data_IF_301127735072
#
_entry.id   IF_301127735072
#
_cell.length_a   1.000
_cell.length_b   1.000
_cell.length_c   1.000
_cell.angle_alpha   90.00
_cell.angle_beta   90.00
_cell.angle_gamma   90.00
#
_symmetry.space_group_name_H-M   'P 1'
#
loop_
_entity.id
_entity.type
_entity.pdbx_description
1 polymer ?
#
# COMPACT_ATOMS: atom_id res chain seq x y z
N UNK A 1 7.52 -30.83 56.40
CA UNK A 1 6.36 -31.36 55.52
C UNK A 1 6.62 -32.03 54.30
N UNK A 2 7.05 -33.01 53.88
CA UNK A 2 7.54 -33.89 53.18
C UNK A 2 7.12 -33.57 51.36
N UNK A 3 7.42 -33.47 50.64
CA UNK A 3 6.97 -33.96 49.19
C UNK A 3 7.11 -34.99 48.33
N UNK A 4 6.60 -36.19 48.95
CA UNK A 4 6.76 -37.39 48.68
C UNK A 4 6.02 -38.15 47.81
N UNK A 5 4.90 -37.90 47.20
CA UNK A 5 3.71 -38.46 46.43
C UNK A 5 2.88 -37.76 45.45
N UNK A 6 3.92 -36.84 44.56
CA UNK A 6 3.84 -36.62 43.18
C UNK A 6 4.40 -37.45 41.71
N UNK A 7 5.39 -37.81 41.88
CA UNK A 7 5.65 -39.04 41.01
C UNK A 7 4.84 -40.36 40.75
N UNK A 8 3.36 -40.53 40.10
CA UNK A 8 3.46 -41.46 39.37
C UNK A 8 3.65 -40.94 37.73
N UNK A 9 4.38 -41.75 37.24
CA UNK A 9 4.55 -41.91 35.26
C UNK A 9 3.08 -42.88 34.89
N UNK A 10 2.22 -41.77 34.61
CA UNK A 10 1.25 -42.72 34.04
C UNK A 10 1.26 -42.76 31.92
N UNK A 11 1.34 -43.57 31.53
CA UNK A 11 1.43 -43.93 30.45
C UNK A 11 -0.12 -44.24 29.71
N UNK A 12 -0.37 -43.87 28.33
CA UNK A 12 -1.12 -44.30 27.36
C UNK A 12 -2.52 -43.66 27.59
N UNK A 13 -2.07 -42.49 26.97
CA UNK A 13 -4.08 -42.21 26.56
C UNK A 13 -3.84 -41.48 24.87
N UNK A 14 -3.43 -42.86 24.08
CA UNK A 14 -3.70 -42.53 22.95
C UNK A 14 -5.55 -42.38 22.71
N UNK A 15 -5.60 -41.40 22.32
CA UNK A 15 -6.68 -41.29 21.47
C UNK A 15 -7.40 -39.65 21.32
N UNK A 16 -6.88 -39.29 20.08
CA UNK A 16 -7.65 -37.74 20.02
C UNK A 16 -7.51 -37.25 18.36
N UNK A 17 -8.29 -38.45 17.01
CA UNK A 17 -7.95 -37.83 15.88
C UNK A 17 -7.65 -36.26 15.82
N UNK A 18 -6.76 -35.88 15.22
CA UNK A 18 -6.90 -34.44 14.98
C UNK A 18 -6.99 -34.56 13.52
N UNK A 19 -7.65 -34.69 12.96
CA UNK A 19 -7.40 -34.91 11.37
C UNK A 19 -7.39 -33.43 10.29
N UNK A 20 -6.36 -33.68 9.64
CA UNK A 20 -5.67 -32.53 9.26
C UNK A 20 -6.41 -31.92 8.03
N UNK A 21 -7.95 -31.77 8.32
CA UNK A 21 -8.83 -30.49 6.93
C UNK A 21 -8.39 -29.68 7.58
N UNK A 22 -8.11 -29.24 8.81
CA UNK A 22 -8.09 -27.29 9.22
C UNK A 22 -6.94 -26.88 8.50
N UNK A 23 -6.11 -27.19 8.36
CA UNK A 23 -4.54 -26.83 7.60
C UNK A 23 -5.05 -26.07 5.87
N UNK A 24 -6.27 -27.30 5.22
CA UNK A 24 -6.77 -26.87 3.92
C UNK A 24 -7.19 -25.75 3.88
N UNK A 25 -8.32 -25.56 4.64
CA UNK A 25 -9.26 -24.62 4.64
C UNK A 25 -8.50 -22.94 4.69
N UNK A 26 -7.57 -22.98 5.52
CA UNK A 26 -6.33 -21.96 5.54
C UNK A 26 -5.41 -21.60 4.39
N UNK A 27 -5.28 -22.70 3.22
CA UNK A 27 -5.19 -22.28 2.30
C UNK A 27 -5.82 -21.66 0.99
N UNK A 28 -7.03 -22.33 1.34
CA UNK A 28 -8.72 -22.07 0.30
C UNK A 28 -8.60 -20.04 0.63
N UNK A 29 -7.79 -19.87 1.99
CA UNK A 29 -8.54 -18.63 1.80
C UNK A 29 -7.16 -17.49 2.12
N UNK A 30 -6.33 -18.40 1.74
CA UNK A 30 -5.27 -17.46 0.89
C UNK A 30 -5.31 -17.10 -0.19
N UNK A 31 -5.92 -18.17 -1.30
CA UNK A 31 -6.35 -18.48 -2.81
C UNK A 31 -7.63 -17.42 -3.18
N UNK A 32 -8.88 -17.09 -2.02
CA UNK A 32 -9.79 -16.27 -2.49
C UNK A 32 -9.49 -14.58 -2.20
N UNK A 33 -8.28 -14.00 -2.37
CA UNK A 33 -8.19 -12.75 -2.92
C UNK A 33 -8.65 -13.47 -4.70
N UNK A 34 -10.29 -12.99 -4.77
CA UNK A 34 -10.46 -12.55 -5.91
C UNK A 34 -9.37 -11.91 -6.44
N UNK A 35 -8.72 -12.45 -7.90
CA UNK A 35 -8.29 -12.01 -8.63
C UNK A 35 -9.39 -11.95 -9.52
N UNK A 36 -10.48 -10.44 -9.55
CA UNK A 36 -11.04 -10.17 -10.49
C UNK A 36 -9.91 -10.11 -11.56
N UNK A 37 -9.67 -11.33 -12.72
CA UNK A 37 -8.82 -10.92 -13.69
C UNK A 37 -9.09 -10.02 -14.21
N UNK A 38 -8.61 -8.63 -14.11
CA UNK A 38 -8.03 -7.71 -14.94
C UNK A 38 -7.99 -8.27 -16.17
N UNK A 39 -8.72 -7.51 -17.51
CA UNK A 39 -8.09 -8.00 -19.00
C UNK A 39 -6.68 -7.94 -18.27
N UNK A 40 -5.66 -8.86 -18.92
CA UNK A 40 -4.53 -8.99 -19.09
C UNK A 40 -4.16 -7.39 -19.46
N UNK A 41 -3.40 -6.53 -18.80
CA UNK A 41 -3.32 -5.36 -19.16
C UNK A 41 -2.37 -4.96 -19.86
N UNK A 42 -2.34 -4.59 -20.80
CA UNK A 42 -1.20 -4.85 -21.70
C UNK A 42 0.27 -4.01 -21.60
N UNK A 43 -0.41 -2.87 -20.66
CA UNK A 43 0.69 -1.91 -20.06
C UNK A 43 1.98 -2.09 -18.74
N UNK A 44 2.46 -1.54 -18.69
CA UNK A 44 3.81 -2.22 -17.89
C UNK A 44 3.24 -1.83 -16.48
N UNK A 45 3.92 -2.25 -15.75
CA UNK A 45 3.79 -2.03 -13.97
C UNK A 45 3.50 -0.01 -13.57
N UNK A 46 4.91 -0.02 -14.47
CA UNK A 46 4.98 1.91 -14.37
C UNK A 46 3.43 2.44 -14.23
N UNK A 47 2.93 1.91 -15.57
CA UNK A 47 1.60 2.64 -16.07
C UNK A 47 0.64 2.03 -15.02
N UNK A 48 0.77 1.12 -14.67
CA UNK A 48 -0.78 0.25 -13.64
C UNK A 48 -0.58 0.85 -12.29
N UNK A 49 0.58 0.98 -11.76
CA UNK A 49 1.03 2.32 -10.41
C UNK A 49 0.02 3.57 -10.51
N UNK A 50 0.96 3.75 -12.06
CA UNK A 50 0.98 5.62 -12.14
C UNK A 50 -0.54 6.09 -11.82
N UNK A 51 -1.72 5.29 -12.69
CA UNK A 51 -3.12 5.54 -13.18
C UNK A 51 -3.48 5.23 -11.79
N UNK A 52 -2.88 4.17 -10.72
CA UNK A 52 -4.15 3.96 -9.56
C UNK A 52 -4.42 4.81 -8.52
N UNK A 53 -5.54 5.01 -7.66
CA UNK A 53 -5.69 5.83 -7.39
C UNK A 53 -4.94 5.84 -5.90
N UNK A 54 -4.46 5.04 -5.30
CA UNK A 54 -3.55 4.96 -4.42
C UNK A 54 -2.03 5.78 -4.60
N UNK A 55 -1.47 5.33 -5.88
CA UNK A 55 -0.29 6.53 -6.42
C UNK A 55 -0.98 8.02 -6.03
N UNK A 56 -2.13 7.99 -6.70
CA UNK A 56 -2.71 9.59 -7.00
C UNK A 56 -2.83 10.40 -5.29
N UNK A 57 -3.21 9.55 -4.13
CA UNK A 57 -2.90 9.63 -3.07
C UNK A 57 -1.39 9.68 -2.36
N UNK A 58 -0.81 8.99 -2.57
CA UNK A 58 0.01 9.25 -2.27
C UNK A 58 1.93 9.21 -3.61
N UNK A 59 2.07 10.07 -4.23
CA UNK A 59 2.52 10.42 -5.95
C UNK A 59 4.09 10.13 -5.00
N UNK A 60 4.41 10.79 -3.96
CA UNK A 60 5.78 11.06 -3.61
C UNK A 60 6.58 9.19 -3.35
N UNK A 61 5.44 8.63 -2.74
CA UNK A 61 6.02 7.00 -2.75
C UNK A 61 5.70 6.34 -3.72
N UNK A 62 4.41 6.47 -4.70
CA UNK A 62 4.73 5.58 -5.36
C UNK A 62 5.62 5.82 -6.79
N UNK A 63 5.94 7.16 -7.02
CA UNK A 63 7.37 7.51 -7.89
C UNK A 63 8.55 6.57 -7.14
N UNK A 64 8.71 6.43 -6.13
CA UNK A 64 9.77 5.63 -5.68
C UNK A 64 9.74 3.93 -5.61
N UNK A 65 8.35 3.47 -5.76
CA UNK A 65 7.94 2.33 -5.79
C UNK A 65 8.44 1.95 -7.47
N UNK A 66 8.21 2.73 -8.07
CA UNK A 66 8.31 2.73 -9.69
C UNK A 66 9.52 2.65 -9.81
N UNK A 67 10.29 3.87 -9.38
CA UNK A 67 12.05 3.66 -9.38
C UNK A 67 12.93 2.44 -9.05
N UNK A 68 12.07 1.95 -8.03
CA UNK A 68 12.59 0.91 -7.38
C UNK A 68 12.41 -0.95 -8.51
N UNK A 69 11.24 -0.52 -8.91
CA UNK A 69 11.01 -1.16 -9.74
C UNK A 69 10.07 -2.15 -9.47
N UNK A 70 8.96 -2.25 -8.22
CA UNK A 70 8.04 -2.76 -7.60
C UNK A 70 7.26 -3.27 -8.39
N UNK A 71 6.81 -4.33 -8.68
CA UNK A 71 5.46 -5.30 -9.28
C UNK A 71 4.49 -4.39 -8.69
N UNK A 72 3.54 -3.95 -9.86
CA UNK A 72 2.12 -3.49 -9.62
C UNK A 72 1.41 -3.77 -8.19
N UNK A 73 0.90 -4.78 -8.11
CA UNK A 73 -0.07 -5.34 -6.93
C UNK A 73 1.25 -5.24 -5.90
N UNK A 74 1.97 -5.24 -5.65
CA UNK A 74 3.10 -4.88 -4.45
C UNK A 74 3.12 -3.73 -3.86
N UNK A 75 3.41 -2.91 -5.01
CA UNK A 75 3.09 -1.97 -4.85
C UNK A 75 2.11 -0.93 -4.69
N UNK A 76 0.61 -1.31 -5.18
CA UNK A 76 -0.47 -0.83 -4.63
C UNK A 76 -0.79 -1.21 -3.22
N UNK A 77 -0.32 -2.75 -2.77
CA UNK A 77 -0.83 -2.81 -1.72
C UNK A 77 0.19 -2.25 -0.85
N UNK A 78 1.40 -1.93 -0.83
CA UNK A 78 2.33 -1.13 -0.01
C UNK A 78 1.29 0.58 0.07
N UNK A 79 1.04 1.22 -0.94
CA UNK A 79 0.46 2.14 -1.08
C UNK A 79 -1.17 2.61 0.11
N UNK A 80 -1.35 1.31 -0.24
CA UNK A 80 -3.20 1.49 0.51
C UNK A 80 -2.90 1.18 2.14
N UNK A 81 -2.00 0.89 2.52
CA UNK A 81 -1.46 1.09 3.92
C UNK A 81 -0.53 1.77 4.92
N UNK A 82 -0.22 3.00 3.61
CA UNK A 82 1.08 3.90 4.31
C UNK A 82 0.52 4.94 3.80
N UNK A 83 0.99 5.84 4.88
CA UNK A 83 0.85 7.32 5.39
C UNK A 83 1.29 8.13 4.05
N UNK A 84 0.77 9.01 3.59
CA UNK A 84 1.59 9.81 2.65
C UNK A 84 2.78 10.26 2.73
N UNK A 85 3.55 10.14 2.18
CA UNK A 85 5.27 10.34 1.88
C UNK A 85 5.69 12.26 1.89
N UNK A 86 6.50 12.54 2.70
CA UNK A 86 6.56 13.54 2.77
C UNK A 86 8.06 13.98 1.53
N UNK A 87 8.08 14.93 1.09
CA UNK A 87 9.12 15.79 0.24
C UNK A 87 10.27 15.82 1.15
N UNK A 88 11.54 15.33 0.78
CA UNK A 88 12.69 15.48 1.57
C UNK A 88 12.85 17.10 1.73
N UNK A 89 12.20 17.94 0.98
CA UNK A 89 12.55 19.42 1.37
C UNK A 89 11.48 20.09 2.05
N UNK A 90 10.33 19.49 2.21
CA UNK A 90 9.38 19.74 2.94
C UNK A 90 9.51 18.96 4.52
N UNK A 91 9.95 18.13 4.74
CA UNK A 91 10.28 17.34 5.92
C UNK A 91 11.28 18.55 6.81
N UNK A 92 12.31 18.54 5.64
CA UNK A 92 14.08 19.63 6.12
C UNK A 92 12.96 21.02 7.01
N UNK A 93 12.37 21.76 5.74
CA UNK A 93 11.29 22.61 6.55
C UNK A 93 10.40 22.91 7.68
N UNK A 94 10.00 21.37 7.87
CA UNK A 94 9.04 21.24 9.14
C UNK A 94 9.77 20.87 10.22
N UNK A 95 10.76 20.07 10.18
CA UNK A 95 12.08 20.31 11.24
C UNK A 95 12.34 21.43 11.72
N UNK A 96 12.61 22.33 11.28
CA UNK A 96 12.61 23.57 12.02
C UNK A 96 11.82 24.40 12.30
N UNK A 97 10.32 24.33 12.11
CA UNK A 97 9.64 25.25 11.89
C UNK A 97 8.61 24.99 13.01
N UNK A 98 8.35 23.56 12.85
CA UNK A 98 7.51 22.72 13.98
C UNK A 98 8.16 22.07 14.91
N UNK A 99 7.98 22.68 16.46
CA UNK A 99 8.74 21.97 17.52
C UNK A 99 8.12 20.67 18.17
N UNK A 100 9.03 19.94 18.82
CA UNK A 100 8.67 17.93 18.37
C UNK A 100 8.29 17.31 17.18
N UNK A 101 8.87 17.90 16.11
CA UNK A 101 8.46 17.28 15.06
C UNK A 101 8.80 15.45 14.67
N UNK A 102 9.94 15.47 15.51
CA UNK A 102 10.51 13.97 15.67
C UNK A 102 10.54 13.20 16.26
N UNK A 103 8.73 13.51 17.04
CA UNK A 103 8.54 12.73 17.81
C UNK A 103 6.99 12.79 17.68
N UNK A 104 6.59 13.14 16.40
CA UNK A 104 5.33 12.98 15.48
C UNK A 104 5.06 11.32 14.79
N UNK A 105 4.04 10.91 14.22
CA UNK A 105 4.66 9.78 13.65
C UNK A 105 4.04 10.17 11.83
N UNK A 106 4.23 9.25 10.97
CA UNK A 106 4.33 9.67 9.71
C UNK A 106 3.13 10.52 9.46
N UNK A 107 1.78 9.78 9.74
CA UNK A 107 0.55 10.52 9.48
C UNK A 107 0.53 12.12 10.28
N UNK A 108 0.77 11.97 11.41
CA UNK A 108 0.90 13.52 12.39
C UNK A 108 1.48 14.16 11.47
N UNK A 109 3.31 14.00 10.92
CA UNK A 109 4.04 14.89 10.38
C UNK A 109 3.60 14.84 9.36
N UNK A 110 2.33 14.74 8.23
CA UNK A 110 1.44 14.76 6.72
C UNK A 110 0.61 15.99 7.56
N UNK A 111 -0.15 15.75 8.35
CA UNK A 111 -1.18 16.01 8.91
C UNK A 111 -0.58 17.66 8.92
N UNK A 112 0.40 18.11 10.34
CA UNK A 112 1.44 19.28 10.72
C UNK A 112 1.84 20.00 9.26
N UNK A 113 2.33 18.93 8.22
CA UNK A 113 2.82 19.63 7.32
C UNK A 113 1.83 20.23 6.24
N UNK A 114 1.02 19.43 6.05
CA UNK A 114 -0.50 20.03 5.16
C UNK A 114 -1.16 21.40 5.67
N UNK A 115 -1.13 21.50 6.97
CA UNK A 115 -2.00 22.53 7.86
C UNK A 115 -1.24 23.65 7.90
N UNK A 116 0.60 23.63 8.07
CA UNK A 116 1.43 24.47 7.49
C UNK A 116 1.21 25.24 6.20
N UNK A 117 0.79 24.44 5.38
CA UNK A 117 1.32 24.94 3.37
C UNK A 117 -0.12 25.56 3.97
N UNK A 118 -0.94 25.26 4.46
CA UNK A 118 -2.76 26.13 3.86
C UNK A 118 -2.53 27.38 4.58
N UNK A 119 -1.70 27.43 6.05
CA UNK A 119 -1.94 28.58 6.59
C UNK A 119 -0.82 30.01 6.18
N UNK A 120 0.44 29.05 5.62
CA UNK A 120 1.64 30.07 5.43
C UNK A 120 1.61 29.65 4.21
N UNK A 121 0.62 29.82 3.48
CA UNK A 121 1.17 29.99 1.72
C UNK A 121 2.13 28.70 0.69
N UNK A 122 1.99 27.64 1.18
CA UNK A 122 3.03 26.61 1.14
C UNK A 122 4.64 26.83 1.08
N UNK A 123 4.62 27.70 2.04
CA UNK A 123 6.25 28.02 2.31
C UNK A 123 7.24 26.74 3.24
N UNK A 124 6.67 25.29 3.35
CA UNK A 124 7.56 24.50 3.68
C UNK A 124 7.35 23.82 2.08
N UNK A 125 6.50 23.99 1.28
CA UNK A 125 6.68 22.95 -0.17
C UNK A 125 6.15 22.03 -0.12
N UNK A 126 4.97 21.87 0.51
CA UNK A 126 4.29 20.41 0.58
C UNK A 126 3.33 19.93 -0.71
N UNK A 127 2.29 21.78 -0.68
CA UNK A 127 1.94 21.49 -2.15
C UNK A 127 2.66 21.32 -3.69
N UNK A 128 3.43 22.10 -3.49
CA UNK A 128 4.30 22.14 -4.60
C UNK A 128 5.29 20.87 -4.80
N UNK A 129 5.83 19.80 -3.89
CA UNK A 129 6.20 18.95 -3.81
C UNK A 129 5.36 17.60 -4.69
N UNK A 130 4.09 17.53 -3.92
CA UNK A 130 2.96 16.62 -3.89
C UNK A 130 2.71 17.11 -5.69
N UNK A 131 2.78 18.17 -6.01
CA UNK A 131 2.10 18.37 -7.78
C UNK A 131 3.02 17.71 -8.20
N UNK A 132 4.66 18.54 -8.30
CA UNK A 132 5.81 18.08 -8.62
C UNK A 132 6.00 16.21 -8.75
N UNK A 133 5.79 15.61 -7.81
CA UNK A 133 5.39 14.01 -8.12
C UNK A 133 4.22 13.28 -8.70
N UNK A 134 3.19 14.44 -9.03
CA UNK A 134 1.95 13.95 -9.55
C UNK A 134 2.13 13.92 -11.04
N UNK A 135 3.24 15.26 -11.74
CA UNK A 135 3.28 15.44 -12.66
C UNK A 135 4.57 14.34 -13.30
N UNK A 136 5.33 14.12 -12.27
CA UNK A 136 6.82 13.17 -12.17
C UNK A 136 5.34 11.54 -12.80
N UNK A 137 4.49 11.42 -12.17
CA UNK A 137 3.76 10.51 -12.26
C UNK A 137 3.32 9.92 -13.71
N UNK A 138 2.81 11.21 -14.18
CA UNK A 138 1.90 11.56 -15.55
C UNK A 138 3.20 11.25 -16.74
N UNK A 139 4.25 11.13 -16.68
CA UNK A 139 5.36 10.68 -17.20
C UNK A 139 5.49 9.26 -17.68
N UNK A 140 5.18 8.27 -16.80
CA UNK A 140 4.70 6.68 -16.77
C UNK A 140 3.61 6.37 -16.97
N UNK A 141 2.74 7.27 -17.69
CA UNK A 141 1.30 7.10 -18.49
C UNK A 141 1.49 7.04 -19.38
N UNK A 142 1.61 5.65 -19.95
CA UNK A 142 1.71 4.76 -21.57
C UNK A 142 0.27 5.77 -22.36
N UNK A 143 -0.22 5.58 -23.23
CA UNK A 143 -0.58 6.06 -24.37
C UNK A 143 -1.77 4.89 -24.78
N UNK A 144 -3.14 5.37 -24.76
CA UNK A 144 -3.98 4.46 -25.13
C UNK A 144 -4.01 3.88 -26.13
N UNK A 145 -3.97 2.23 -26.36
CA UNK A 145 -3.50 1.48 -27.18
C UNK A 145 -5.40 1.11 -27.50
N UNK A 146 -5.22 0.61 -28.91
CA UNK A 146 -6.80 0.21 -29.10
C UNK A 146 -7.24 -0.92 -28.48
N UNK A 147 -6.93 -1.80 -27.64
CA UNK A 147 -6.91 -2.83 -26.63
C UNK A 147 -7.67 -2.00 -25.85
N UNK A 148 -7.40 -1.04 -25.15
CA UNK A 148 -7.89 -0.72 -23.93
C UNK A 148 -9.27 0.25 -24.75
N UNK A 149 -9.19 0.62 -25.68
CA UNK A 149 -10.80 0.87 -26.21
C UNK A 149 -11.80 -0.17 -26.36
N UNK A 150 -11.26 -1.44 -26.58
CA UNK A 150 -11.92 -2.18 -26.82
C UNK A 150 -12.42 -3.09 -25.37
N UNK A 151 -11.34 -3.14 -25.11
CA UNK A 151 -11.95 -3.35 -23.26
C UNK A 151 -12.99 -2.64 -22.52
N UNK A 152 -12.88 -1.28 -22.52
CA UNK A 152 -13.16 -0.16 -22.05
C UNK A 152 -14.87 -0.41 -22.57
N UNK A 153 -14.89 -0.94 -23.79
CA UNK A 153 -16.52 -0.85 -24.65
C UNK A 153 -17.62 -2.21 -24.39
N UNK A 154 -16.34 -3.47 -24.11
CA UNK A 154 -17.01 -4.39 -23.65
C UNK A 154 -17.11 -4.57 -21.84
N UNK A 155 -16.55 -4.20 -21.67
CA UNK A 155 -17.14 -3.83 -20.13
C UNK A 155 -18.27 -2.79 -20.09
N UNK A 156 -18.72 -2.06 -21.16
CA UNK A 156 -19.73 -1.85 -20.51
C UNK A 156 -21.11 -2.18 -21.23
N UNK A 157 -20.90 -3.27 -22.48
CA UNK A 157 -22.12 -3.75 -22.45
C UNK A 157 -22.71 -4.97 -21.68
N UNK A 158 -21.09 -5.33 -20.60
CA UNK A 158 -21.95 -6.42 -19.60
C UNK A 158 -22.08 -6.47 -18.56
N UNK A 159 -22.35 -4.75 -18.38
CA UNK A 159 -23.44 -4.36 -17.15
C UNK A 159 -24.48 -4.09 -17.44
N UNK A 160 -24.93 -4.09 -18.91
CA UNK A 160 -26.39 -3.79 -19.00
C UNK A 160 -27.26 -5.04 -19.70
#
# INVERSE_FOLDING_TARGET
MNFQHLNKPQSDAQAYGFSGRRMQRMRQLQQSVEEEELPECAHSDAHLIAVSKEAKQNPIQAFHLIAEGIPHQQAIARLKGSARQLSRFTRRAMEKIYPGWEFLDAEDQNMAAFQHSMINGDTNGYRAGFNAALSALEKFVEPITFDDITNSVNSLVEEA
#
